data_IF_561912370319
#
_entry.id   IF_561912370319
#
_cell.length_a   1.000
_cell.length_b   1.000
_cell.length_c   1.000
_cell.angle_alpha   90.00
_cell.angle_beta   90.00
_cell.angle_gamma   90.00
#
_symmetry.space_group_name_H-M   'P 1'
#
loop_
_entity.id
_entity.type
_entity.pdbx_description
1 polymer ?
#
# COMPACT_ATOMS: atom_id res chain seq x y z
N UNK A 1 12.46 10.18 9.57
CA UNK A 1 12.06 11.56 10.20
C UNK A 1 11.57 11.38 11.07
N UNK A 2 11.80 10.62 12.20
CA UNK A 2 11.27 10.45 13.48
C UNK A 2 12.88 10.90 14.31
N UNK A 3 13.65 10.07 13.51
CA UNK A 3 15.04 10.87 14.67
C UNK A 3 15.42 12.08 14.59
N UNK A 4 15.20 13.05 12.95
CA UNK A 4 14.77 14.16 12.56
C UNK A 4 14.60 15.56 13.95
N UNK A 5 12.97 14.31 13.55
CA UNK A 5 12.16 15.31 14.78
C UNK A 5 12.55 15.24 16.19
N UNK A 6 13.33 14.22 17.14
CA UNK A 6 13.93 14.16 18.55
C UNK A 6 14.43 15.07 18.30
N UNK A 7 15.76 15.32 17.25
CA UNK A 7 17.03 16.37 17.27
C UNK A 7 16.63 17.49 17.20
N UNK A 8 15.19 17.79 16.77
CA UNK A 8 14.21 19.10 16.42
C UNK A 8 13.84 19.54 18.04
N UNK A 9 13.44 18.41 18.49
CA UNK A 9 12.30 18.93 19.90
C UNK A 9 13.57 19.32 20.70
N UNK A 10 15.20 18.69 21.45
CA UNK A 10 15.85 19.10 21.49
C UNK A 10 16.58 20.23 21.67
N UNK A 11 16.42 21.17 20.73
CA UNK A 11 17.24 22.04 19.74
C UNK A 11 18.42 21.88 19.18
N UNK A 12 19.00 20.73 19.13
CA UNK A 12 20.52 20.98 18.95
C UNK A 12 20.17 20.85 16.71
N UNK A 13 21.47 21.04 16.39
CA UNK A 13 22.01 21.75 15.30
C UNK A 13 22.39 20.27 14.83
N UNK A 14 22.55 20.23 13.47
CA UNK A 14 23.48 18.67 13.04
C UNK A 14 24.52 18.29 12.97
N UNK A 15 25.39 19.30 13.28
CA UNK A 15 26.84 19.20 13.69
C UNK A 15 26.66 19.12 15.27
N UNK A 16 26.13 20.23 16.26
CA UNK A 16 26.06 19.59 17.67
C UNK A 16 25.85 17.80 18.26
N UNK A 17 24.65 17.51 17.61
CA UNK A 17 24.06 16.04 17.17
C UNK A 17 25.46 15.01 16.86
N UNK A 18 25.97 15.44 16.00
CA UNK A 18 27.46 14.60 15.45
C UNK A 18 28.79 14.68 16.32
N UNK A 19 28.20 15.52 16.95
CA UNK A 19 29.81 15.73 18.25
C UNK A 19 29.25 14.94 19.11
N UNK A 20 28.28 15.43 19.83
CA UNK A 20 27.44 14.50 20.86
C UNK A 20 27.61 12.68 20.49
N UNK A 21 27.57 12.34 18.95
CA UNK A 21 27.17 10.82 19.23
C UNK A 21 28.75 10.92 18.41
N UNK A 22 29.92 11.39 18.95
CA UNK A 22 31.12 10.89 17.82
C UNK A 22 31.38 10.80 16.83
N UNK A 23 30.71 11.77 15.74
CA UNK A 23 30.42 10.98 14.13
C UNK A 23 30.98 12.51 13.59
N UNK A 24 31.00 11.83 12.07
CA UNK A 24 31.31 13.08 11.18
C UNK A 24 30.06 13.71 10.54
N UNK A 25 29.38 15.33 10.86
CA UNK A 25 28.49 15.83 10.52
C UNK A 25 27.98 14.80 9.01
N UNK A 26 28.72 14.87 7.92
CA UNK A 26 27.95 14.04 6.82
C UNK A 26 27.11 12.82 7.05
N UNK A 27 27.77 11.67 8.33
CA UNK A 27 27.21 10.56 8.56
C UNK A 27 25.80 10.90 8.62
N UNK A 28 25.68 12.07 10.12
CA UNK A 28 24.58 12.41 10.57
C UNK A 28 23.06 13.20 9.39
N UNK A 29 24.04 14.23 8.40
CA UNK A 29 23.48 14.10 7.39
C UNK A 29 22.69 13.07 6.60
N UNK A 30 23.42 12.48 6.61
CA UNK A 30 22.81 11.15 5.25
C UNK A 30 21.82 10.35 5.65
N UNK A 31 22.13 9.81 7.15
CA UNK A 31 20.86 9.47 7.97
C UNK A 31 19.91 10.01 8.12
N UNK A 32 20.07 11.91 8.32
CA UNK A 32 18.74 12.50 8.85
C UNK A 32 18.02 13.02 7.49
N UNK A 33 18.72 12.65 6.31
CA UNK A 33 18.13 12.90 4.49
C UNK A 33 17.12 11.22 3.88
N UNK A 34 17.39 10.30 4.75
CA UNK A 34 17.39 9.03 4.49
C UNK A 34 17.86 8.48 3.58
N UNK A 35 19.14 8.95 3.07
CA UNK A 35 20.58 8.68 2.07
C UNK A 35 21.25 7.40 3.03
N UNK A 36 21.31 7.02 3.96
CA UNK A 36 21.71 5.91 4.68
C UNK A 36 20.62 5.08 5.64
N UNK A 37 20.23 4.15 5.58
CA UNK A 37 19.84 3.72 6.68
C UNK A 37 20.19 3.49 8.48
N UNK A 38 19.94 4.04 9.90
CA UNK A 38 20.85 3.92 10.61
C UNK A 38 20.82 2.26 11.31
N UNK A 39 21.79 1.86 11.57
CA UNK A 39 22.10 0.57 12.22
C UNK A 39 21.82 1.06 13.48
N UNK A 40 20.91 -0.30 14.16
CA UNK A 40 20.59 -0.20 15.78
C UNK A 40 21.40 0.57 16.49
N UNK A 41 22.88 0.14 16.46
CA UNK A 41 23.46 1.05 17.47
C UNK A 41 23.60 2.75 17.15
N UNK A 42 23.43 2.94 16.06
CA UNK A 42 23.49 4.58 15.56
C UNK A 42 22.28 4.97 16.12
N UNK A 43 21.06 4.39 15.74
CA UNK A 43 19.70 4.81 16.76
C UNK A 43 19.85 4.87 18.01
N UNK A 44 20.48 4.17 18.88
CA UNK A 44 20.69 4.08 20.84
C UNK A 44 21.73 5.60 20.89
N UNK A 45 22.93 5.54 20.35
CA UNK A 45 23.59 6.38 20.16
C UNK A 45 22.90 8.24 19.94
N UNK A 46 21.80 8.21 18.47
CA UNK A 46 21.25 9.51 18.50
C UNK A 46 20.10 9.75 19.29
N UNK A 47 19.59 8.40 19.87
CA UNK A 47 18.29 8.40 21.20
C UNK A 47 19.18 8.90 22.52
N UNK A 48 20.69 8.68 22.97
CA UNK A 48 21.11 9.23 23.71
C UNK A 48 21.67 10.69 23.44
N UNK A 49 21.75 11.18 22.22
CA UNK A 49 22.38 12.58 22.76
C UNK A 49 21.33 13.17 22.02
N UNK A 50 20.12 12.67 22.38
CA UNK A 50 18.83 13.42 22.36
C UNK A 50 18.16 13.70 23.87
N UNK A 51 18.74 12.78 24.40
CA UNK A 51 17.79 12.45 26.12
C UNK A 51 16.21 11.93 25.82
N UNK A 52 16.88 10.88 25.06
CA UNK A 52 15.34 10.15 24.68
C UNK A 52 15.33 8.70 25.04
N UNK A 53 16.55 8.19 25.47
CA UNK A 53 17.20 6.79 25.71
C UNK A 53 15.65 5.69 26.11
N UNK A 54 14.80 6.12 26.26
CA UNK A 54 13.33 5.65 26.85
C UNK A 54 12.87 5.12 25.04
N UNK A 55 13.14 5.82 24.34
CA UNK A 55 12.09 5.31 22.93
C UNK A 55 13.27 5.06 21.99
N UNK A 56 14.52 4.69 22.19
CA UNK A 56 15.56 4.18 21.70
C UNK A 56 15.46 2.72 21.33
N UNK A 57 14.82 1.67 21.97
CA UNK A 57 14.31 -0.16 21.40
C UNK A 57 13.42 0.32 20.44
N UNK A 58 12.03 1.20 20.85
CA UNK A 58 11.14 0.99 20.20
C UNK A 58 11.11 1.88 18.63
N UNK A 59 12.79 2.58 18.53
CA UNK A 59 13.15 2.92 17.59
C UNK A 59 13.63 1.87 16.65
N UNK A 60 14.43 1.33 17.84
CA UNK A 60 15.41 0.16 17.06
C UNK A 60 14.29 -1.19 16.08
N UNK A 61 13.17 -1.17 16.88
CA UNK A 61 11.92 -1.99 16.73
C UNK A 61 11.39 -1.47 15.15
N UNK A 62 11.39 -0.23 15.14
CA UNK A 62 10.47 0.23 14.31
C UNK A 62 11.59 0.93 12.94
N UNK A 63 12.33 0.95 12.95
CA UNK A 63 13.91 0.19 11.98
C UNK A 63 13.65 -0.71 11.31
N UNK A 64 14.06 -2.13 12.27
CA UNK A 64 13.74 -3.23 11.48
C UNK A 64 12.47 -3.81 10.88
N UNK A 65 11.89 -3.13 11.37
CA UNK A 65 10.03 -3.34 10.41
C UNK A 65 10.22 -2.62 9.39
N UNK A 66 10.76 -1.57 8.99
CA UNK A 66 10.78 -0.46 8.03
C UNK A 66 11.66 -1.67 7.01
N UNK A 67 12.92 -1.77 7.06
CA UNK A 67 14.21 -2.58 6.56
C UNK A 67 13.41 -4.08 6.27
N UNK A 68 12.83 -4.88 6.97
CA UNK A 68 11.87 -6.16 6.57
C UNK A 68 11.06 -5.87 5.55
N UNK A 69 10.58 -4.93 6.05
CA UNK A 69 9.20 -4.64 4.74
C UNK A 69 9.83 -4.05 3.50
N UNK A 70 10.62 -3.11 3.51
CA UNK A 70 11.11 -2.81 2.33
C UNK A 70 11.90 -3.78 1.61
N UNK A 71 13.05 -4.72 2.50
CA UNK A 71 13.84 -5.49 1.48
C UNK A 71 12.47 -6.50 1.25
N UNK A 72 11.74 -7.28 1.57
CA UNK A 72 10.64 -8.08 1.30
C UNK A 72 10.16 -7.56 0.09
N UNK A 73 9.63 -6.70 -0.01
CA UNK A 73 8.89 -5.72 -1.25
C UNK A 73 9.62 -5.67 -2.15
N UNK A 74 11.27 -5.51 -1.56
CA UNK A 74 12.32 -5.07 -3.10
C UNK A 74 12.82 -6.51 -3.72
N UNK A 75 12.48 -7.72 -2.86
CA UNK A 75 12.12 -9.19 -3.39
C UNK A 75 11.57 -9.48 -4.17
N UNK A 76 10.07 -9.34 -3.81
CA UNK A 76 8.89 -9.41 -4.32
C UNK A 76 9.09 -9.01 -5.65
N UNK A 77 8.86 -7.52 -5.83
CA UNK A 77 9.11 -6.64 -7.08
C UNK A 77 10.72 -7.32 -8.15
N UNK A 78 11.45 -7.48 -7.24
CA UNK A 78 12.76 -7.96 -8.35
C UNK A 78 12.34 -9.39 -8.94
N UNK A 79 11.38 -10.27 -8.49
CA UNK A 79 11.09 -11.47 -9.33
C UNK A 79 9.80 -11.47 -10.37
N UNK A 80 9.77 -9.80 -10.75
CA UNK A 80 8.40 -9.96 -11.20
C UNK A 80 7.39 -9.30 -10.55
N UNK A 81 6.51 -8.55 -11.37
CA UNK A 81 5.18 -8.11 -10.99
C UNK A 81 4.01 -9.14 -10.96
N UNK A 82 4.26 -10.24 -11.53
CA UNK A 82 3.27 -10.98 -11.51
C UNK A 82 3.21 -12.12 -10.39
N UNK A 83 4.54 -12.51 -9.91
CA UNK A 83 4.91 -13.10 -8.42
C UNK A 83 3.93 -12.25 -7.37
N UNK A 84 4.73 -11.39 -7.51
CA UNK A 84 3.44 -10.43 -6.40
C UNK A 84 2.09 -10.40 -6.55
N UNK A 85 1.25 -10.63 -7.59
CA UNK A 85 -0.39 -11.14 -8.14
C UNK A 85 -0.24 -12.16 -7.26
N UNK A 86 0.80 -13.39 -7.80
CA UNK A 86 0.20 -14.62 -7.51
C UNK A 86 0.43 -14.77 -6.10
N UNK A 87 1.32 -14.53 -5.33
CA UNK A 87 1.18 -14.33 -3.78
C UNK A 87 0.26 -13.85 -3.12
N UNK A 88 -0.72 -13.10 -3.34
CA UNK A 88 -1.98 -12.69 -3.23
C UNK A 88 -3.49 -13.49 -3.33
N UNK A 89 -2.87 -14.54 -4.10
CA UNK A 89 -4.54 -15.70 -4.41
C UNK A 89 -5.00 -16.55 -3.25
N UNK A 90 -4.26 -16.76 -2.30
CA UNK A 90 -4.54 -17.12 -1.32
C UNK A 90 -5.50 -16.49 -0.75
N UNK A 91 -4.46 -15.26 -0.12
CA UNK A 91 -5.33 -13.99 0.78
C UNK A 91 -6.57 -13.73 0.49
N UNK A 92 -6.95 -13.65 -0.64
CA UNK A 92 -8.23 -13.46 -1.78
C UNK A 92 -9.58 -14.43 -1.52
N UNK A 93 -9.17 -15.48 -1.54
CA UNK A 93 -10.49 -16.83 -1.16
C UNK A 93 -10.45 -17.11 0.55
N UNK A 94 -8.93 -17.03 1.55
CA UNK A 94 -9.76 -16.81 2.76
C UNK A 94 -10.39 -15.35 3.27
N UNK A 95 -10.99 -14.38 2.26
CA UNK A 95 -11.45 -13.40 2.67
C UNK A 95 -13.31 -13.41 2.31
N UNK A 96 -14.07 -12.81 3.31
CA UNK A 96 -15.39 -13.23 3.00
C UNK A 96 -15.93 -11.84 2.48
N UNK A 97 -15.57 -11.04 3.15
CA UNK A 97 -15.92 -9.09 2.90
C UNK A 97 -14.59 -8.14 2.99
N UNK A 98 -14.97 -7.76 0.97
CA UNK A 98 -14.10 -6.64 0.84
C UNK A 98 -14.43 -5.53 1.08
N UNK A 99 -14.15 -4.92 1.72
CA UNK A 99 -14.26 -3.10 1.34
C UNK A 99 -13.30 -2.04 1.49
N UNK A 100 -13.43 -1.42 -0.01
CA UNK A 100 -12.13 -0.73 -0.69
C UNK A 100 -13.03 0.74 -0.72
N UNK A 101 -12.35 1.60 -0.79
CA UNK A 101 -12.30 2.82 -1.35
C UNK A 101 -10.79 3.04 -1.94
N UNK A 102 -11.81 4.00 -3.07
CA UNK A 102 -10.26 4.26 -3.92
C UNK A 102 -10.48 5.88 -4.69
N UNK A 103 -9.55 6.23 -4.18
CA UNK A 103 -9.03 8.09 -4.84
C UNK A 103 -8.08 8.10 -5.37
N UNK A 104 -7.18 7.20 -5.78
CA UNK A 104 -6.68 7.32 -6.89
C UNK A 104 -7.02 6.55 -8.68
N UNK A 105 -7.19 5.45 -8.18
CA UNK A 105 -7.10 4.55 -9.80
C UNK A 105 -8.43 3.42 -9.17
N UNK A 106 -8.87 3.09 -10.23
CA UNK A 106 -9.87 1.73 -10.30
C UNK A 106 -9.23 0.36 -9.61
N UNK A 107 -10.05 0.04 -8.67
CA UNK A 107 -9.70 -1.35 -7.65
C UNK A 107 -9.41 -2.57 -8.60
N UNK A 108 -7.88 -2.82 -7.85
CA UNK A 108 -7.54 -4.09 -9.13
C UNK A 108 -8.85 -5.25 -8.92
N UNK A 109 -9.65 -5.26 -8.22
CA UNK A 109 -10.39 -6.65 -8.65
C UNK A 109 -11.62 -6.22 -9.60
N UNK A 110 -11.44 -4.37 -10.27
CA UNK A 110 -12.72 -4.36 -11.20
C UNK A 110 -11.58 -3.82 -12.12
N UNK A 111 -10.39 -3.95 -12.31
CA UNK A 111 -9.66 -3.54 -13.39
C UNK A 111 -9.94 -4.31 -14.61
N UNK A 112 -9.64 -3.51 -15.60
CA UNK A 112 -9.75 -4.55 -17.05
C UNK A 112 -8.32 -4.56 -17.74
N UNK A 113 -8.33 -5.77 -18.24
CA UNK A 113 -6.94 -6.25 -18.71
C UNK A 113 -6.04 -4.68 -19.22
N UNK A 114 -6.42 -4.33 -20.60
CA UNK A 114 -5.61 -2.89 -20.79
C UNK A 114 -4.86 -2.03 -19.88
N UNK A 115 -6.29 -2.00 -18.64
CA UNK A 115 -5.81 -0.54 -17.81
C UNK A 115 -4.96 -1.19 -16.74
N UNK A 116 -5.36 -2.46 -16.69
CA UNK A 116 -4.26 -3.48 -15.56
C UNK A 116 -2.55 -3.35 -16.35
N UNK A 117 -2.37 -3.57 -17.65
CA UNK A 117 -1.28 -3.38 -17.95
C UNK A 117 -0.86 -2.21 -18.02
N UNK A 118 -1.54 -0.92 -18.43
CA UNK A 118 -1.14 0.26 -18.38
C UNK A 118 -0.55 0.74 -16.90
N UNK A 119 -1.36 0.64 -16.14
CA UNK A 119 -0.98 0.70 -14.69
C UNK A 119 0.46 0.44 -14.08
N UNK A 120 0.22 -1.20 -14.18
CA UNK A 120 1.80 -1.68 -14.05
C UNK A 120 2.77 -1.83 -15.03
N UNK A 121 2.41 -1.42 -16.47
CA UNK A 121 3.60 -1.16 -16.69
C UNK A 121 4.45 0.43 -16.32
N UNK A 122 3.40 1.15 -16.26
CA UNK A 122 3.94 2.84 -15.74
C UNK A 122 4.22 2.96 -14.17
N UNK A 123 3.75 1.73 -13.47
CA UNK A 123 4.63 1.73 -11.55
C UNK A 123 6.10 0.91 -11.70
N UNK A 124 6.07 -0.15 -12.96
CA UNK A 124 7.49 -0.66 -13.16
C UNK A 124 8.81 0.19 -13.68
N UNK A 125 8.13 1.42 -14.95
CA UNK A 125 9.20 2.07 -15.27
C UNK A 125 9.02 3.22 -14.24
N UNK A 126 8.06 3.91 -13.41
CA UNK A 126 8.73 4.43 -12.08
C UNK A 126 9.37 3.85 -11.38
N UNK A 127 9.65 2.73 -10.89
CA UNK A 127 9.93 1.95 -9.90
C UNK A 127 12.03 1.77 -10.43
N UNK A 128 11.87 1.82 -11.84
CA UNK A 128 12.95 1.11 -12.56
C UNK A 128 13.43 -0.51 -12.33
N UNK A 129 12.11 -0.84 -12.58
CA UNK A 129 12.32 -2.97 -12.47
C UNK A 129 12.69 -2.84 -13.92
N UNK A 130 13.57 -4.11 -14.30
CA UNK A 130 14.51 -4.11 -15.56
C UNK A 130 13.54 -4.98 -16.05
N UNK A 131 12.59 -6.03 -15.54
CA UNK A 131 11.62 -6.67 -16.68
C UNK A 131 10.33 -5.94 -16.53
N UNK A 132 10.00 -5.32 -17.44
CA UNK A 132 8.36 -4.96 -17.54
C UNK A 132 7.46 -6.21 -18.18
N UNK A 133 7.33 -7.23 -17.15
CA UNK A 133 6.17 -7.63 -17.28
C UNK A 133 5.01 -7.64 -16.94
N UNK A 134 4.39 -6.25 -17.29
CA UNK A 134 2.95 -5.35 -17.07
C UNK A 134 2.00 -6.66 -17.66
N UNK A 135 2.20 -6.79 -19.04
CA UNK A 135 1.04 -7.66 -19.47
C UNK A 135 0.50 -8.79 -18.50
N UNK A 136 1.90 -10.07 -18.59
CA UNK A 136 1.60 -11.34 -17.36
C UNK A 136 0.93 -10.49 -16.39
N UNK A 137 1.37 -9.26 -15.58
CA UNK A 137 1.14 -9.47 -14.21
C UNK A 137 -0.24 -9.04 -14.32
N UNK A 138 -0.86 -8.41 -15.48
CA UNK A 138 -2.09 -8.19 -15.71
C UNK A 138 -3.09 -9.04 -15.88
N UNK A 139 -2.83 -10.11 -16.86
CA UNK A 139 -3.67 -11.28 -17.30
C UNK A 139 -3.41 -12.21 -15.84
N UNK A 140 -2.54 -12.44 -14.61
CA UNK A 140 -2.34 -12.93 -13.48
C UNK A 140 -3.50 -12.07 -12.78
N UNK A 141 -3.35 -10.42 -12.77
CA UNK A 141 -4.18 -9.63 -12.14
C UNK A 141 -6.06 -9.95 -12.30
N UNK A 142 -5.95 -9.72 -13.46
CA UNK A 142 -7.70 -10.32 -14.38
C UNK A 142 -8.19 -11.71 -13.96
N UNK A 143 -7.23 -12.45 -13.78
CA UNK A 143 -7.74 -13.95 -13.32
C UNK A 143 -7.85 -14.13 -12.46
N UNK A 144 -6.73 -13.54 -11.01
CA UNK A 144 -7.53 -13.27 -9.18
C UNK A 144 -8.90 -12.48 -9.34
N UNK A 145 -8.81 -11.54 -10.18
CA UNK A 145 -10.04 -10.76 -10.06
C UNK A 145 -11.77 -11.58 -10.25
N UNK A 146 -11.17 -12.60 -10.73
CA UNK A 146 -12.89 -13.47 -11.01
C UNK A 146 -13.20 -13.82 -9.75
N UNK A 147 -12.43 -14.12 -8.61
CA UNK A 147 -13.38 -14.03 -7.30
C UNK A 147 -14.67 -13.33 -7.62
N UNK A 148 -14.52 -12.17 -7.66
CA UNK A 148 -16.22 -11.51 -7.81
C UNK A 148 -17.17 -12.06 -8.00
N UNK A 149 -16.42 -13.22 -9.14
CA UNK A 149 -18.05 -13.97 -9.25
C UNK A 149 -17.95 -15.26 -8.41
N UNK A 150 -17.55 -15.99 -7.81
CA UNK A 150 -17.35 -16.82 -6.78
C UNK A 150 -18.36 -16.56 -5.46
N UNK A 151 -19.25 -17.52 -5.06
CA UNK A 151 -19.73 -17.37 -4.70
C UNK A 151 -19.11 -17.57 -3.06
N UNK A 152 -19.75 -16.74 -1.90
CA UNK A 152 -19.21 -16.93 -0.16
C UNK A 152 -18.60 -15.45 -0.11
N UNK A 153 -18.02 -14.40 -1.29
CA UNK A 153 -17.28 -13.26 -1.06
C UNK A 153 -18.89 -12.19 -1.10
N UNK A 154 -18.52 -11.41 -0.32
CA UNK A 154 -18.95 -10.15 -0.75
C UNK A 154 -18.01 -8.58 -0.85
N UNK A 155 -18.50 -7.71 -1.80
CA UNK A 155 -17.42 -6.70 -2.52
C UNK A 155 -18.22 -5.26 -2.09
N UNK A 156 -17.61 -4.59 -1.27
CA UNK A 156 -18.49 -3.30 -0.91
C UNK A 156 -17.23 -1.82 -1.36
N UNK A 157 -17.60 -1.57 -2.09
CA UNK A 157 -16.53 -0.69 -3.29
C UNK A 157 -17.18 0.90 -3.37
N UNK A 158 -15.88 1.80 -2.59
CA UNK A 158 -16.56 2.92 -2.67
C UNK A 158 -15.17 3.84 -4.16
N UNK A 159 -15.42 4.29 -5.15
CA UNK A 159 -14.80 5.16 -5.84
C UNK A 159 -14.94 6.74 -5.87
N UNK A 160 -14.13 7.30 -5.88
CA UNK A 160 -13.75 8.53 -6.01
C UNK A 160 -13.95 8.79 -8.04
N UNK A 161 -15.54 9.87 -8.18
CA UNK A 161 -15.72 10.76 -9.31
C UNK A 161 -14.20 10.51 -10.47
N UNK A 162 -13.21 11.37 -9.58
CA UNK A 162 -12.26 11.57 -10.62
C UNK A 162 -11.30 10.37 -11.06
N UNK A 163 -11.64 9.63 -10.50
CA UNK A 163 -10.72 8.30 -10.55
C UNK A 163 -11.49 7.68 -12.06
N UNK A 164 -12.74 8.32 -12.78
CA UNK A 164 -13.30 7.62 -13.79
C UNK A 164 -12.39 8.42 -14.92
N UNK A 165 -12.39 9.88 -14.49
CA UNK A 165 -11.70 10.87 -15.13
C UNK A 165 -10.06 11.15 -15.72
N UNK A 166 -9.16 9.89 -14.51
CA UNK A 166 -8.11 9.54 -14.88
C UNK A 166 -7.63 8.65 -15.46
N UNK A 167 -6.96 9.14 -17.13
CA UNK A 167 -6.85 8.11 -18.17
C UNK A 167 -5.32 7.34 -17.71
N UNK A 168 -6.04 5.73 -18.18
CA UNK A 168 -4.66 4.93 -18.10
C UNK A 168 -4.91 3.57 -19.31
N UNK A 169 -3.93 3.73 -19.96
CA UNK A 169 -3.82 3.63 -21.14
C UNK A 169 -4.03 4.29 -22.89
N UNK A 170 -4.81 3.37 -23.72
CA UNK A 170 -5.23 4.31 -24.35
C UNK A 170 -6.42 4.18 -24.58
N UNK A 171 -7.25 5.16 -24.77
CA UNK A 171 -8.60 5.07 -25.26
C UNK A 171 -9.61 3.92 -25.27
N UNK A 172 -8.91 2.81 -25.83
CA UNK A 172 -10.33 1.43 -25.71
C UNK A 172 -9.80 0.86 -24.52
N UNK A 173 -8.70 0.82 -24.28
CA UNK A 173 -8.38 0.68 -22.85
C UNK A 173 -9.45 0.80 -21.32
N UNK A 174 -9.34 2.19 -21.45
CA UNK A 174 -10.49 3.32 -20.34
C UNK A 174 -12.20 2.85 -21.24
N UNK A 175 -12.26 3.02 -22.05
CA UNK A 175 -13.80 2.53 -22.94
C UNK A 175 -14.17 1.11 -22.05
N UNK A 176 -13.20 0.08 -22.63
CA UNK A 176 -13.09 -1.18 -21.92
C UNK A 176 -13.60 -1.29 -20.41
N UNK A 177 -12.44 -0.41 -19.69
CA UNK A 177 -12.53 -0.04 -18.37
C UNK A 177 -13.63 0.30 -17.84
N UNK A 178 -14.15 1.51 -18.46
CA UNK A 178 -15.71 1.65 -17.76
C UNK A 178 -16.85 0.99 -18.07
N UNK A 179 -16.89 0.10 -19.20
CA UNK A 179 -17.71 -0.92 -19.59
C UNK A 179 -17.12 -1.80 -18.69
N UNK A 180 -16.52 -2.84 -18.12
CA UNK A 180 -16.34 -3.27 -16.99
C UNK A 180 -16.50 -2.80 -15.65
N UNK A 181 -16.52 -1.72 -15.54
CA UNK A 181 -17.15 -1.59 -14.26
C UNK A 181 -18.83 -1.69 -13.61
N UNK A 182 -18.78 -0.96 -15.18
CA UNK A 182 -20.94 -1.72 -15.55
C UNK A 182 -21.48 -2.83 -15.03
N UNK A 183 -20.52 -3.94 -15.57
CA UNK A 183 -20.70 -4.91 -15.76
C UNK A 183 -20.65 -5.98 -14.07
N UNK A 184 -19.37 -5.50 -13.63
CA UNK A 184 -18.90 -5.98 -12.66
C UNK A 184 -19.86 -5.35 -11.43
N UNK A 185 -20.65 -3.96 -11.40
CA UNK A 185 -21.34 -3.06 -10.60
C UNK A 185 -22.92 -3.57 -10.47
N UNK A 186 -23.32 -4.25 -11.54
CA UNK A 186 -24.37 -5.43 -11.65
C UNK A 186 -24.36 -7.13 -11.07
N UNK A 187 -23.23 -7.14 -10.65
CA UNK A 187 -22.99 -8.66 -10.37
C UNK A 187 -23.75 -8.51 -8.18
N UNK A 188 -24.49 -9.57 -7.93
CA UNK A 188 -24.97 -9.22 -6.76
C UNK A 188 -24.48 -9.06 -5.35
N UNK A 189 -23.35 -9.95 -5.61
CA UNK A 189 -22.15 -9.48 -4.46
C UNK A 189 -21.30 -8.42 -4.69
N UNK A 190 -21.80 -8.12 -5.58
CA UNK A 190 -20.86 -6.37 -5.82
C UNK A 190 -21.64 -5.12 -5.57
N UNK A 191 -21.17 -4.32 -4.43
CA UNK A 191 -22.27 -3.16 -4.22
C UNK A 191 -21.09 -2.20 -4.55
N UNK A 192 -21.00 -1.40 -5.53
CA UNK A 192 -20.34 -0.58 -6.34
C UNK A 192 -20.98 0.99 -5.78
N UNK A 193 -20.22 1.93 -5.44
CA UNK A 193 -20.36 3.28 -5.26
C UNK A 193 -19.44 4.20 -5.83
N UNK A 194 -20.13 5.13 -6.56
CA UNK A 194 -19.38 6.36 -6.95
C UNK A 194 -19.50 7.33 -6.05
N UNK A 195 -18.47 8.54 -5.48
CA UNK A 195 -18.76 9.41 -4.64
C UNK A 195 -18.55 10.50 -5.45
N UNK A 196 -19.49 11.57 -5.79
CA UNK A 196 -19.36 12.56 -7.05
C UNK A 196 -18.28 13.91 -6.36
N UNK A 197 -17.61 14.14 -7.72
CA UNK A 197 -16.98 15.30 -7.26
C UNK A 197 -17.58 16.53 -7.05
N UNK A 198 -19.63 16.70 -7.51
CA UNK A 198 -19.97 17.72 -7.17
C UNK A 198 -20.29 17.36 -5.15
N UNK A 199 -20.20 16.24 -4.68
CA UNK A 199 -20.24 16.02 -3.25
C UNK A 199 -20.02 17.62 -2.44
N UNK A 200 -21.00 18.03 -1.74
CA UNK A 200 -20.36 19.05 -0.85
C UNK A 200 -20.88 19.08 0.55
N UNK A 201 -21.54 18.12 0.71
CA UNK A 201 -21.56 17.53 2.24
C UNK A 201 -20.49 16.62 2.88
N UNK A 202 -19.73 16.42 2.60
CA UNK A 202 -18.66 15.17 3.24
C UNK A 202 -18.29 15.32 4.37
N UNK A 203 -17.69 14.76 5.45
CA UNK A 203 -17.83 14.59 6.57
C UNK A 203 -16.39 14.67 6.70
N UNK A 204 -15.69 14.49 5.37
CA UNK A 204 -13.99 13.57 5.33
C UNK A 204 -13.86 13.82 4.33
N UNK A 205 -12.49 14.84 3.79
CA UNK A 205 -11.92 14.82 2.61
C UNK A 205 -11.50 13.58 1.77
N UNK A 206 -11.12 13.29 0.83
CA UNK A 206 -11.11 12.33 0.30
C UNK A 206 -9.59 11.74 0.92
N UNK A 207 -9.28 10.62 1.11
CA UNK A 207 -8.25 10.13 2.11
C UNK A 207 -7.79 9.37 0.84
N UNK A 208 -6.32 8.83 1.39
CA UNK A 208 -5.55 7.58 0.71
C UNK A 208 -6.31 6.17 0.36
N UNK A 209 -6.36 5.66 -0.43
CA UNK A 209 -7.02 4.72 -1.58
C UNK A 209 -6.87 3.41 0.25
N UNK A 210 -7.60 2.72 0.46
CA UNK A 210 -7.34 1.80 1.67
C UNK A 210 -8.32 0.54 1.41
N UNK A 211 -7.71 -0.35 1.82
CA UNK A 211 -8.88 -2.07 1.57
C UNK A 211 -8.78 -2.51 2.77
N UNK A 212 -9.99 -2.79 3.81
CA UNK A 212 -10.40 -3.18 4.77
C UNK A 212 -11.06 -4.66 4.32
N UNK A 213 -10.83 -5.68 5.02
CA UNK A 213 -11.22 -7.25 4.82
C UNK A 213 -11.61 -7.46 6.02
N UNK A 214 -12.71 -8.81 5.85
CA UNK A 214 -13.13 -9.71 6.93
C UNK A 214 -12.60 -11.11 6.36
N UNK A 215 -11.68 -12.08 7.06
CA UNK A 215 -11.51 -12.98 6.76
C UNK A 215 -12.51 -14.27 7.05
N UNK A 216 -12.70 -15.13 6.82
CA UNK A 216 -13.11 -16.59 6.91
C UNK A 216 -12.62 -16.80 8.35
N UNK A 217 -13.56 -16.69 9.26
CA UNK A 217 -12.61 -17.99 10.58
C UNK A 217 -12.81 -18.97 10.49
N UNK A 218 -11.95 -19.92 11.06
CA UNK A 218 -12.30 -21.07 11.18
C UNK A 218 -12.95 -21.42 11.91
N UNK A 219 -14.41 -21.70 11.67
CA UNK A 219 -15.14 -22.68 12.71
C UNK A 219 -14.57 -23.75 13.89
N UNK A 220 -14.11 -22.91 14.97
CA UNK A 220 -13.77 -23.79 15.85
C UNK A 220 -14.74 -23.88 16.92
N UNK A 221 -15.62 -25.06 16.82
CA UNK A 221 -16.58 -25.24 18.01
C UNK A 221 -18.15 -24.38 17.96
N UNK A 222 -18.50 -23.72 17.14
CA UNK A 222 -19.87 -23.03 16.63
C UNK A 222 -19.66 -21.48 17.66
N UNK A 223 -18.48 -20.79 18.16
CA UNK A 223 -18.59 -19.66 18.35
C UNK A 223 -17.53 -18.56 17.60
N UNK A 224 -18.23 -17.55 17.07
CA UNK A 224 -17.22 -16.68 15.81
C UNK A 224 -16.43 -15.21 17.09
N UNK A 225 -14.90 -15.20 16.81
CA UNK A 225 -14.29 -14.14 17.38
C UNK A 225 -13.90 -13.65 16.39
N UNK A 226 -14.35 -12.01 17.22
CA UNK A 226 -13.97 -10.61 16.32
C UNK A 226 -12.72 -10.25 16.24
N UNK A 227 -12.14 -10.32 15.06
CA UNK A 227 -10.81 -9.92 15.19
C UNK A 227 -10.55 -9.29 13.62
N UNK A 228 -10.63 -7.57 13.49
CA UNK A 228 -10.85 -7.14 12.46
C UNK A 228 -9.23 -6.72 12.26
N UNK A 229 -8.18 -6.84 11.17
CA UNK A 229 -6.99 -6.36 11.18
C UNK A 229 -7.34 -5.21 9.48
N UNK A 230 -6.88 -3.92 9.92
CA UNK A 230 -6.57 -3.20 8.80
C UNK A 230 -4.77 -3.39 8.70
N UNK A 231 -4.94 -3.41 7.24
CA UNK A 231 -3.68 -3.13 6.27
C UNK A 231 -3.89 -1.63 5.58
N UNK A 232 -2.51 -1.43 5.46
CA UNK A 232 -2.72 0.05 4.40
C UNK A 232 -2.41 -0.79 2.97
N UNK A 233 -2.82 -0.26 2.26
CA UNK A 233 -2.65 -0.23 0.51
C UNK A 233 -1.58 -0.09 0.24
N UNK A 234 -0.83 -0.88 -0.89
CA UNK A 234 0.62 -1.04 -0.95
C UNK A 234 -0.35 -0.29 -2.74
#
# INVERSE_FOLDING_TARGET
>A
LRLRDLRKTVGLTVVELASRCGWRHSKTSRIENAVTAPSAKDIRAWAAACDAVDQAEDLVVQSLNAESMYSEWRHQVRRGMKQLQDSMVQFFHDTELFRIYSSTMVPGLLQAEGYAAALLSNIADFRGIPFNDGATAAAARVERSRIIHEPGHRFVMLIEEAVLYSQLGDEDAMAAQLGHLLTAGALPQVSLGIIPMSTRARRQWPVETFHARVRRQPRVGGVPLCGGQHHPAL
#
